data_IF_039041785370
#
_entry.id   IF_039041785370
#
_cell.length_a   1.000
_cell.length_b   1.000
_cell.length_c   1.000
_cell.angle_alpha   90.00
_cell.angle_beta   90.00
_cell.angle_gamma   90.00
#
_symmetry.space_group_name_H-M   'P 1'
#
loop_
_entity.id
_entity.type
_entity.pdbx_description
1 polymer ?
#
# COMPACT_ATOMS: atom_id res chain seq x y z
N UNK A 1 2.28 3.60 18.24
CA UNK A 1 3.04 4.53 17.63
C UNK A 1 3.31 4.40 15.81
N UNK A 2 5.07 4.10 16.07
CA UNK A 2 5.81 3.80 14.70
C UNK A 2 4.87 3.02 13.52
N UNK A 3 4.53 1.97 14.18
CA UNK A 3 4.01 0.51 12.94
C UNK A 3 2.59 1.28 13.02
N UNK A 4 1.80 1.41 13.97
CA UNK A 4 0.31 1.80 14.42
C UNK A 4 0.05 2.96 12.94
N UNK A 5 0.61 4.22 13.28
CA UNK A 5 0.91 5.66 11.98
C UNK A 5 2.24 5.67 10.81
N UNK A 6 2.43 4.42 10.60
CA UNK A 6 3.79 3.64 9.29
C UNK A 6 4.96 5.19 9.60
N UNK A 7 5.06 5.11 10.86
CA UNK A 7 5.98 6.34 10.97
C UNK A 7 7.48 6.12 10.98
N UNK A 8 8.57 6.74 10.28
CA UNK A 8 10.06 5.89 9.94
C UNK A 8 10.63 5.84 11.77
N UNK A 9 11.27 4.62 12.09
CA UNK A 9 11.89 4.29 13.31
C UNK A 9 12.91 5.06 13.76
N UNK A 10 13.34 5.90 12.93
CA UNK A 10 14.20 7.06 13.59
C UNK A 10 13.44 8.66 13.60
N UNK A 11 12.07 8.47 14.01
CA UNK A 11 11.39 9.59 14.40
C UNK A 11 11.67 9.85 16.33
N UNK A 12 12.19 8.12 16.76
CA UNK A 12 12.44 8.18 18.19
C UNK A 12 13.91 9.22 18.41
N UNK A 13 14.93 9.58 17.49
CA UNK A 13 16.10 10.29 17.96
C UNK A 13 15.76 11.70 17.16
N UNK A 14 14.35 12.18 16.74
CA UNK A 14 14.48 13.27 16.66
C UNK A 14 14.07 14.43 17.83
N UNK A 15 15.09 15.63 18.00
CA UNK A 15 14.29 16.29 19.20
C UNK A 15 13.75 17.04 18.96
N UNK A 16 12.80 17.49 18.51
CA UNK A 16 11.60 18.21 18.62
C UNK A 16 10.56 16.79 19.02
N UNK A 17 10.53 15.42 18.93
CA UNK A 17 9.89 14.70 19.39
C UNK A 17 10.43 13.91 20.88
N UNK A 18 11.45 14.01 21.60
CA UNK A 18 12.20 14.34 22.31
C UNK A 18 11.65 15.02 23.30
N UNK A 19 11.48 16.08 23.03
CA UNK A 19 11.03 17.67 23.52
C UNK A 19 9.96 17.38 23.87
N UNK A 20 8.97 17.14 23.03
CA UNK A 20 7.41 16.76 23.23
C UNK A 20 7.54 15.78 24.42
N UNK A 21 8.04 14.49 24.22
CA UNK A 21 7.63 13.36 25.12
C UNK A 21 8.31 13.89 26.74
N UNK A 22 9.24 15.06 26.76
CA UNK A 22 9.45 15.64 28.03
C UNK A 22 8.77 16.34 28.20
N UNK A 23 8.48 17.19 27.60
CA UNK A 23 7.48 18.58 28.17
C UNK A 23 6.09 18.13 28.42
N UNK A 24 5.86 16.99 27.91
CA UNK A 24 4.22 16.07 28.25
C UNK A 24 4.51 15.45 29.72
N UNK A 25 5.55 15.14 29.96
CA UNK A 25 6.16 14.03 31.27
C UNK A 25 6.04 12.81 30.90
N UNK A 26 5.85 12.30 29.56
CA UNK A 26 5.71 10.93 29.02
C UNK A 26 6.56 10.12 29.46
N UNK A 27 7.64 10.68 29.40
CA UNK A 27 9.42 10.26 30.04
C UNK A 27 10.07 11.27 30.85
N UNK A 28 10.71 10.51 31.47
CA UNK A 28 11.12 11.21 32.62
C UNK A 28 12.59 11.69 31.82
N UNK A 29 13.53 10.88 31.41
CA UNK A 29 14.74 10.99 30.52
C UNK A 29 14.20 10.54 29.53
N UNK A 30 15.92 11.25 28.08
CA UNK A 30 15.36 10.86 27.23
C UNK A 30 16.37 9.41 27.00
N UNK A 31 16.87 9.07 27.71
CA UNK A 31 17.36 7.81 27.86
C UNK A 31 16.26 6.87 27.98
N UNK A 32 15.12 7.18 28.78
CA UNK A 32 14.39 6.28 28.68
C UNK A 32 13.73 6.00 27.59
N UNK A 33 13.79 6.75 26.32
CA UNK A 33 13.23 6.52 24.92
C UNK A 33 14.02 5.27 24.46
N UNK A 34 13.14 4.42 23.87
CA UNK A 34 14.28 3.02 22.98
C UNK A 34 14.67 3.93 21.96
N UNK A 35 15.89 3.68 21.74
CA UNK A 35 17.27 4.20 20.68
C UNK A 35 16.56 3.31 19.47
N UNK A 36 16.59 3.73 18.21
CA UNK A 36 16.52 2.70 16.92
C UNK A 36 17.08 1.71 17.10
N UNK A 37 18.16 1.63 17.99
CA UNK A 37 18.84 0.49 17.80
C UNK A 37 18.04 -0.73 18.83
N UNK A 38 17.27 -0.35 19.66
CA UNK A 38 16.63 -1.53 20.55
C UNK A 38 15.02 -1.38 19.57
N UNK A 39 14.86 -1.03 18.83
CA UNK A 39 13.58 -1.29 17.82
C UNK A 39 14.73 -1.97 16.91
N UNK A 40 15.30 -2.87 17.05
CA UNK A 40 16.11 -4.35 16.47
C UNK A 40 15.11 -4.88 15.57
N UNK A 41 15.01 -5.54 14.74
CA UNK A 41 14.51 -7.04 14.37
C UNK A 41 14.50 -7.74 15.41
N UNK A 42 14.51 -8.04 16.64
CA UNK A 42 14.38 -8.93 17.20
C UNK A 42 12.90 -8.46 18.20
N UNK A 43 13.06 -6.85 18.70
CA UNK A 43 11.54 -6.38 19.43
C UNK A 43 10.23 -6.50 17.96
N UNK A 44 10.72 -6.23 16.48
CA UNK A 44 9.64 -6.23 16.32
C UNK A 44 9.24 -7.59 15.69
N UNK A 45 10.09 -8.67 15.65
CA UNK A 45 9.48 -9.56 15.80
C UNK A 45 8.91 -10.41 16.48
N UNK A 46 8.88 -9.61 17.77
CA UNK A 46 8.12 -10.31 18.67
C UNK A 46 6.52 -9.50 18.60
N UNK A 47 6.54 -8.37 18.34
CA UNK A 47 5.85 -7.81 18.09
C UNK A 47 4.77 -8.46 16.65
N UNK A 48 5.60 -8.92 15.92
CA UNK A 48 4.87 -9.66 14.60
C UNK A 48 4.37 -11.24 15.02
N UNK A 49 5.06 -11.50 15.91
CA UNK A 49 4.54 -12.81 16.30
C UNK A 49 3.21 -12.46 16.91
N UNK A 50 3.15 -12.06 18.24
CA UNK A 50 2.28 -11.32 18.98
C UNK A 50 1.17 -11.04 17.80
N UNK A 51 1.05 -10.36 16.97
CA UNK A 51 0.16 -10.12 15.91
C UNK A 51 -0.80 -11.08 15.47
N UNK A 52 0.24 -11.69 14.81
CA UNK A 52 0.34 -12.85 14.10
C UNK A 52 -0.28 -14.13 15.23
N UNK A 53 -0.32 -14.28 16.25
CA UNK A 53 -1.08 -15.08 17.15
C UNK A 53 -2.50 -14.77 17.44
N UNK A 54 -2.85 -13.63 17.13
CA UNK A 54 -3.68 -12.71 17.52
C UNK A 54 -4.91 -12.87 16.27
N UNK A 55 -4.12 -12.26 15.08
CA UNK A 55 -4.83 -12.88 14.18
C UNK A 55 -4.76 -14.18 13.79
N UNK A 56 -4.28 -14.65 13.94
CA UNK A 56 -4.60 -16.79 13.31
C UNK A 56 -5.98 -16.63 14.27
N UNK A 57 -6.06 -16.50 15.70
CA UNK A 57 -7.42 -16.44 16.47
C UNK A 57 -8.45 -15.53 15.80
N UNK A 58 -8.49 -14.69 15.69
CA UNK A 58 -9.29 -13.55 14.63
C UNK A 58 -10.05 -14.65 13.35
N UNK A 59 -8.92 -14.89 12.48
CA UNK A 59 -8.79 -15.58 11.44
C UNK A 59 -10.40 -17.17 11.50
N UNK A 60 -10.22 -17.60 13.03
CA UNK A 60 -11.07 -18.50 13.01
C UNK A 60 -12.17 -18.50 12.90
N UNK A 61 -13.00 -17.22 13.25
CA UNK A 61 -14.44 -16.34 12.79
C UNK A 61 -14.50 -16.01 11.52
N UNK A 62 -13.65 -15.87 10.79
CA UNK A 62 -13.56 -16.30 9.63
C UNK A 62 -15.08 -16.95 9.16
N UNK A 63 -15.92 -15.89 8.11
CA UNK A 63 -16.68 -16.31 7.10
C UNK A 63 -15.91 -17.76 6.63
N UNK A 64 -17.18 -18.39 5.62
CA UNK A 64 -16.83 -19.34 5.16
C UNK A 64 -16.51 -19.33 4.11
N UNK A 65 -16.71 -18.13 3.40
CA UNK A 65 -16.08 -17.43 1.84
C UNK A 65 -15.67 -15.51 2.05
N UNK A 66 -14.40 -15.90 2.60
CA UNK A 66 -14.27 -14.59 3.01
C UNK A 66 -13.68 -14.26 1.80
N UNK A 67 -13.75 -12.33 1.35
CA UNK A 67 -13.13 -11.75 0.53
C UNK A 67 -11.46 -11.54 0.67
N UNK A 68 -11.24 -11.54 -0.41
CA UNK A 68 -9.91 -10.61 -0.78
C UNK A 68 -9.33 -9.97 -1.55
N UNK A 69 -8.83 -8.55 -1.33
CA UNK A 69 -8.23 -8.02 -2.68
C UNK A 69 -6.93 -8.33 -2.90
N UNK A 70 -6.83 -8.04 -4.36
CA UNK A 70 -5.52 -8.23 -4.61
C UNK A 70 -4.78 -7.21 -5.52
N UNK A 71 -3.82 -6.80 -5.45
CA UNK A 71 -3.46 -5.23 -5.83
C UNK A 71 -1.76 -5.23 -6.32
N UNK A 72 -1.98 -5.11 -7.63
CA UNK A 72 -0.46 -5.04 -8.28
C UNK A 72 0.21 -3.47 -8.74
N UNK A 73 1.36 -3.40 -8.63
CA UNK A 73 1.44 -1.81 -8.76
C UNK A 73 3.01 -2.27 -9.22
N UNK A 74 3.51 -1.56 -10.10
CA UNK A 74 5.26 -1.25 -10.04
C UNK A 74 5.46 0.09 -9.65
N UNK A 75 6.92 -0.04 -8.80
CA UNK A 75 7.21 1.41 -8.30
C UNK A 75 8.13 1.31 -9.21
N UNK A 76 8.48 2.52 -9.92
CA UNK A 76 9.09 3.01 -10.99
C UNK A 76 10.37 3.59 -10.84
N UNK A 77 10.34 3.97 -9.33
CA UNK A 77 11.92 4.52 -9.03
C UNK A 77 12.76 3.60 -8.76
N UNK A 78 12.48 2.78 -7.82
CA UNK A 78 12.86 1.54 -7.29
C UNK A 78 12.95 0.31 -8.57
N UNK A 79 11.79 0.67 -9.72
CA UNK A 79 11.97 -0.23 -11.08
C UNK A 79 11.77 -2.00 -10.17
N UNK A 80 10.68 -2.22 -9.58
CA UNK A 80 10.76 -3.21 -8.91
C UNK A 80 8.87 -3.19 -9.12
N UNK A 81 7.92 -4.61 -9.33
CA UNK A 81 7.04 -4.51 -9.04
C UNK A 81 6.27 -5.16 -7.57
N UNK A 82 5.35 -4.97 -7.09
CA UNK A 82 5.11 -5.67 -5.96
C UNK A 82 3.68 -6.48 -5.99
N UNK A 83 3.43 -6.97 -5.42
CA UNK A 83 2.13 -7.66 -5.04
C UNK A 83 1.79 -7.23 -3.40
N UNK A 84 -0.17 -7.32 -3.26
CA UNK A 84 -0.65 -6.92 -1.75
C UNK A 84 -1.80 -7.88 -2.14
N UNK A 85 -1.71 -8.67 -0.89
CA UNK A 85 -3.45 -9.24 -0.70
C UNK A 85 -3.93 -9.03 0.79
N UNK A 86 -4.64 -8.49 0.87
CA UNK A 86 -5.65 -7.88 1.47
C UNK A 86 -6.42 -8.95 2.35
N UNK A 87 -6.98 -9.54 3.02
CA UNK A 87 -8.37 -10.92 3.47
C UNK A 87 -9.41 -9.10 3.78
N UNK A 88 -10.62 -9.27 3.67
CA UNK A 88 -11.73 -8.26 3.78
C UNK A 88 -12.99 -9.69 4.37
N UNK A 89 -13.66 -9.62 5.83
CA UNK A 89 -14.91 -10.37 6.03
C UNK A 89 -15.49 -9.62 7.29
N UNK A 90 -16.39 -10.23 7.28
CA UNK A 90 -17.69 -9.41 8.52
C UNK A 90 -17.60 -10.58 9.79
N UNK A 91 -17.44 -10.09 10.67
CA UNK A 91 -17.57 -11.30 11.62
C UNK A 91 -19.23 -12.04 12.05
N UNK A 92 -19.34 -12.37 13.22
CA UNK A 92 -20.74 -12.93 13.81
C UNK A 92 -21.30 -11.34 14.31
N UNK A 93 -20.74 -10.32 14.78
CA UNK A 93 -20.76 -9.39 15.66
C UNK A 93 -21.03 -8.17 14.33
N UNK A 94 -21.44 -8.19 12.84
CA UNK A 94 -21.60 -7.43 12.33
C UNK A 94 -20.48 -6.64 12.08
N UNK A 95 -18.98 -7.03 12.58
CA UNK A 95 -17.73 -5.76 12.27
C UNK A 95 -17.12 -6.47 11.40
N UNK A 96 -16.75 -5.36 10.42
CA UNK A 96 -15.75 -5.43 9.02
C UNK A 96 -14.35 -5.40 9.81
N UNK A 97 -14.35 -6.63 9.16
CA UNK A 97 -12.25 -6.67 9.20
C UNK A 97 -11.67 -6.74 7.72
N UNK A 98 -10.33 -6.04 8.03
CA UNK A 98 -9.26 -6.11 6.97
C UNK A 98 -7.96 -6.11 7.16
N UNK A 99 -7.51 -7.27 7.18
CA UNK A 99 -5.83 -7.56 7.48
C UNK A 99 -5.32 -7.56 5.73
N UNK A 100 -3.85 -6.93 5.75
CA UNK A 100 -2.79 -6.90 5.46
C UNK A 100 -2.35 -8.60 5.19
N UNK A 101 -2.13 -9.43 4.10
CA UNK A 101 -1.88 -10.80 4.72
C UNK A 101 -0.32 -10.52 4.36
N UNK A 102 0.27 -10.22 3.10
CA UNK A 102 1.30 -10.03 2.13
C UNK A 102 1.41 -8.46 1.57
N UNK A 103 2.07 -7.81 1.44
CA UNK A 103 2.58 -7.23 0.60
C UNK A 103 4.37 -7.35 0.90
N UNK A 104 4.49 -7.46 -0.87
CA UNK A 104 5.69 -7.49 -1.35
C UNK A 104 6.28 -7.77 -2.76
N UNK A 105 7.79 -7.83 -2.84
CA UNK A 105 8.08 -7.66 -3.74
C UNK A 105 7.78 -9.04 -5.10
N UNK A 106 7.38 -8.70 -6.39
CA UNK A 106 6.94 -9.63 -7.19
C UNK A 106 7.87 -9.32 -8.30
N UNK A 107 8.60 -10.25 -8.61
CA UNK A 107 9.44 -11.03 -9.92
C UNK A 107 9.03 -11.12 -11.20
N UNK A 108 9.57 -10.01 -12.45
CA UNK A 108 9.55 -11.05 -13.88
C UNK A 108 9.48 -12.58 -13.66
N UNK A 109 8.56 -12.93 -14.61
CA UNK A 109 8.00 -12.49 -14.97
C UNK A 109 6.55 -12.89 -14.62
N UNK A 110 5.39 -11.22 -14.43
CA UNK A 110 4.13 -11.53 -13.93
C UNK A 110 3.46 -12.48 -14.89
N UNK A 111 3.54 -14.07 -15.16
CA UNK A 111 2.97 -14.78 -15.74
C UNK A 111 1.74 -15.23 -14.84
N UNK A 112 0.27 -15.55 -15.22
CA UNK A 112 -0.67 -15.88 -14.15
C UNK A 112 -0.24 -17.05 -13.08
N UNK A 113 0.20 -17.60 -14.07
CA UNK A 113 0.62 -19.09 -12.71
C UNK A 113 1.91 -18.50 -11.47
N UNK A 114 2.64 -17.37 -11.66
CA UNK A 114 3.16 -17.18 -10.97
C UNK A 114 2.23 -16.69 -9.47
N UNK A 115 1.28 -15.83 -10.09
CA UNK A 115 -0.02 -14.99 -9.00
C UNK A 115 -0.53 -16.06 -8.73
N UNK A 116 -0.93 -16.51 -9.22
CA UNK A 116 -1.46 -18.42 -8.73
C UNK A 116 -1.26 -18.86 -7.33
N UNK A 117 0.16 -19.34 -7.95
CA UNK A 117 1.11 -19.76 -6.88
C UNK A 117 1.20 -18.90 -5.62
N UNK A 118 0.97 -17.43 -5.64
CA UNK A 118 1.62 -16.90 -4.73
C UNK A 118 0.47 -16.72 -3.59
N UNK A 119 -0.76 -16.62 -4.46
CA UNK A 119 -2.04 -16.51 -3.51
C UNK A 119 -1.96 -17.85 -2.59
N UNK A 120 -1.94 -18.90 -3.39
CA UNK A 120 -2.11 -20.38 -2.94
C UNK A 120 -1.44 -19.90 -1.60
N UNK A 121 0.42 -20.00 -1.72
CA UNK A 121 0.88 -19.24 -0.38
C UNK A 121 0.50 -18.85 0.32
N UNK A 122 -0.12 -17.75 0.08
CA UNK A 122 -0.74 -16.96 1.04
C UNK A 122 -1.76 -17.58 1.80
N UNK A 123 -3.06 -18.03 1.57
CA UNK A 123 -3.23 -18.89 1.57
C UNK A 123 -2.91 -19.94 2.82
N UNK A 124 -2.13 -20.94 2.16
CA UNK A 124 -1.60 -21.72 3.09
C UNK A 124 -0.69 -20.57 4.44
N UNK A 125 -0.29 -20.18 4.23
CA UNK A 125 0.77 -19.27 5.55
C UNK A 125 -0.36 -18.90 6.55
N UNK A 126 -1.30 -18.49 5.85
CA UNK A 126 -2.94 -18.02 7.11
C UNK A 126 -3.85 -19.04 7.32
N UNK A 127 -3.34 -20.57 6.99
CA UNK A 127 -4.44 -21.76 7.45
C UNK A 127 -5.85 -21.48 6.59
N UNK A 128 -5.92 -20.10 5.46
CA UNK A 128 -7.28 -20.40 4.23
C UNK A 128 -7.20 -21.18 3.15
N UNK A 129 -8.75 -21.30 3.08
CA UNK A 129 -8.70 -22.10 1.91
C UNK A 129 -8.87 -21.25 0.55
N UNK A 130 -7.83 -21.49 -0.53
CA UNK A 130 -7.84 -20.88 -1.74
C UNK A 130 -9.17 -21.00 -2.28
N UNK A 131 -9.62 -22.15 -2.34
CA UNK A 131 -10.68 -22.49 -3.19
C UNK A 131 -12.37 -21.83 -2.80
N UNK A 132 -11.60 -21.29 -1.17
CA UNK A 132 -13.00 -20.68 -0.89
C UNK A 132 -13.24 -18.94 -0.54
N UNK A 133 -12.01 -18.54 -1.56
CA UNK A 133 -11.59 -17.11 -1.67
C UNK A 133 -12.46 -16.45 -2.56
N UNK A 134 -13.32 -15.37 -2.04
CA UNK A 134 -13.82 -14.59 -3.77
C UNK A 134 -12.64 -13.20 -3.74
N UNK A 135 -12.17 -13.34 -4.50
CA UNK A 135 -11.01 -12.15 -5.03
C UNK A 135 -11.58 -11.14 -5.80
N UNK A 136 -11.11 -9.57 -5.34
CA UNK A 136 -11.56 -8.46 -6.13
C UNK A 136 -9.97 -8.11 -6.64
N UNK A 137 -10.00 -7.72 -7.84
CA UNK A 137 -9.01 -7.42 -8.27
C UNK A 137 -8.91 -6.51 -9.40
N UNK A 138 -7.96 -5.26 -9.99
CA UNK A 138 -8.10 -4.88 -11.41
C UNK A 138 -7.98 -5.90 -12.66
N UNK A 139 -8.16 -5.39 -13.67
CA UNK A 139 -8.61 -5.93 -15.15
C UNK A 139 -7.53 -6.36 -15.98
N UNK A 140 -6.74 -6.35 -15.01
CA UNK A 140 -4.94 -6.32 -15.44
C UNK A 140 -4.72 -7.90 -16.41
N UNK A 141 -4.06 -8.00 -17.67
CA UNK A 141 -4.34 -9.53 -18.47
C UNK A 141 -4.10 -10.59 -17.91
N UNK A 142 -3.34 -10.28 -17.12
CA UNK A 142 -2.39 -11.27 -16.41
C UNK A 142 -3.09 -11.74 -14.99
N UNK A 143 -3.69 -10.60 -14.76
CA UNK A 143 -4.77 -11.55 -13.15
C UNK A 143 -5.39 -11.91 -13.82
N UNK A 144 -6.16 -11.13 -14.77
CA UNK A 144 -7.62 -12.00 -15.24
C UNK A 144 -7.52 -13.63 -15.83
N UNK A 145 -6.44 -13.64 -16.38
CA UNK A 145 -5.79 -15.07 -16.83
C UNK A 145 -5.58 -16.01 -15.28
N UNK A 146 -5.29 -15.36 -14.48
CA UNK A 146 -4.60 -15.79 -13.04
C UNK A 146 -6.25 -16.83 -12.42
N UNK A 147 -6.65 -15.72 -12.20
CA UNK A 147 -8.26 -16.37 -11.80
C UNK A 147 -9.20 -17.13 -12.61
N UNK A 148 -8.77 -17.53 -13.48
CA UNK A 148 -9.79 -18.49 -14.23
C UNK A 148 -8.74 -19.63 -14.16
N UNK A 149 -7.70 -19.54 -14.68
CA UNK A 149 -6.80 -20.65 -13.78
C UNK A 149 -7.08 -21.63 -12.80
N UNK A 150 -6.89 -20.86 -11.80
CA UNK A 150 -7.43 -20.68 -10.17
C UNK A 150 -8.74 -21.37 -9.77
N UNK A 151 -9.56 -20.89 -10.42
CA UNK A 151 -11.18 -21.53 -10.31
C UNK A 151 -12.17 -20.87 -9.66
N UNK A 152 -10.93 -19.65 -9.27
CA UNK A 152 -11.64 -18.73 -7.94
C UNK A 152 -12.57 -17.56 -8.19
N UNK A 153 -13.16 -17.05 -7.73
CA UNK A 153 -14.79 -16.22 -7.85
C UNK A 153 -14.13 -14.92 -8.03
N UNK A 154 -13.98 -14.31 -8.87
CA UNK A 154 -12.98 -12.50 -9.02
C UNK A 154 -14.56 -11.35 -9.74
N UNK A 155 -13.95 -10.93 -8.85
CA UNK A 155 -15.30 -9.51 -8.50
C UNK A 155 -13.70 -8.25 -9.27
N UNK A 156 -14.44 -7.70 -10.22
CA UNK A 156 -13.53 -6.75 -10.94
C UNK A 156 -13.59 -5.43 -10.11
N UNK A 157 -12.39 -4.88 -9.82
CA UNK A 157 -12.48 -3.42 -8.90
C UNK A 157 -12.94 -2.32 -10.06
N UNK A 158 -13.92 -1.97 -9.36
CA UNK A 158 -14.76 -0.42 -9.77
C UNK A 158 -14.20 0.41 -9.91
N UNK A 159 -13.14 0.83 -9.20
CA UNK A 159 -12.07 2.09 -9.56
C UNK A 159 -11.43 1.96 -10.70
N UNK A 160 -10.94 1.06 -11.02
CA UNK A 160 -10.42 0.56 -12.30
C UNK A 160 -11.28 0.33 -13.54
N UNK A 161 -12.72 0.14 -13.12
CA UNK A 161 -13.59 -0.06 -14.26
C UNK A 161 -14.41 1.44 -14.26
N UNK A 162 -13.82 2.46 -13.96
CA UNK A 162 -14.68 3.28 -13.46
C UNK A 162 -13.24 4.22 -14.59
N UNK A 163 -12.23 4.23 -14.13
CA UNK A 163 -10.69 5.02 -14.78
C UNK A 163 -10.97 3.92 -16.64
N UNK A 164 -11.19 3.06 -16.87
CA UNK A 164 -11.27 2.61 -17.82
C UNK A 164 -12.66 3.73 -18.57
N UNK A 165 -13.64 3.49 -17.93
CA UNK A 165 -14.82 4.10 -18.50
C UNK A 165 -14.65 5.45 -19.46
N UNK A 166 -13.69 5.98 -18.24
CA UNK A 166 -13.35 7.42 -18.34
C UNK A 166 -12.31 7.42 -19.63
N UNK A 167 -11.35 6.83 -19.55
CA UNK A 167 -10.33 6.86 -20.12
C UNK A 167 -10.39 5.93 -21.72
N UNK A 168 -11.59 5.36 -21.96
CA UNK A 168 -11.27 4.38 -23.14
C UNK A 168 -12.55 5.04 -23.72
N UNK A 169 -13.80 4.61 -23.29
CA UNK A 169 -14.95 5.47 -23.53
C UNK A 169 -15.55 6.71 -23.56
N UNK A 170 -15.11 7.22 -22.97
CA UNK A 170 -15.73 9.01 -22.62
C UNK A 170 -14.82 10.44 -23.01
N UNK A 171 -13.24 10.08 -22.54
CA UNK A 171 -12.41 11.07 -23.05
C UNK A 171 -12.54 11.00 -24.65
N UNK A 172 -11.80 10.17 -25.58
CA UNK A 172 -11.70 10.04 -27.12
C UNK A 172 -12.76 10.29 -27.73
N UNK A 173 -14.33 10.09 -26.85
CA UNK A 173 -15.52 10.82 -27.80
C UNK A 173 -15.91 12.10 -27.50
N UNK A 174 -15.07 13.12 -26.73
CA UNK A 174 -15.24 14.41 -26.65
C UNK A 174 -14.13 14.98 -27.70
N UNK A 175 -14.54 15.47 -28.14
CA UNK A 175 -13.78 16.49 -29.74
C UNK A 175 -12.76 17.46 -28.77
N UNK A 176 -11.45 17.57 -29.25
CA UNK A 176 -10.57 18.07 -28.86
C UNK A 176 -10.39 18.07 -27.21
N UNK A 177 -11.14 17.56 -26.52
CA UNK A 177 -10.10 16.81 -24.97
C UNK A 177 -9.10 16.30 -24.88
N UNK A 178 -8.92 15.42 -25.67
CA UNK A 178 -7.37 14.34 -25.44
C UNK A 178 -6.63 15.68 -25.97
N UNK A 179 -6.31 16.51 -27.05
CA UNK A 179 -5.83 17.33 -27.65
C UNK A 179 -5.10 18.57 -26.34
N UNK A 180 -6.11 18.51 -25.24
CA UNK A 180 -5.86 19.34 -24.36
C UNK A 180 -5.75 18.78 -23.14
N UNK A 181 -5.68 17.44 -23.33
CA UNK A 181 -4.69 16.78 -22.14
C UNK A 181 -3.32 16.56 -22.54
N UNK A 182 -3.31 16.16 -24.13
CA UNK A 182 -1.50 16.20 -24.36
C UNK A 182 -1.07 17.51 -24.06
N UNK A 183 -1.79 18.57 -24.37
CA UNK A 183 -1.02 19.98 -24.30
C UNK A 183 -0.54 20.09 -22.73
N UNK A 184 -1.67 19.67 -21.80
CA UNK A 184 -1.50 19.88 -19.85
C UNK A 184 -0.55 19.07 -19.64
N UNK A 185 -0.30 17.49 -20.40
CA UNK A 185 0.51 16.82 -19.86
C UNK A 185 2.02 16.97 -20.39
N UNK A 186 2.01 17.56 -21.74
CA UNK A 186 3.36 18.11 -22.03
C UNK A 186 4.04 19.54 -20.85
N UNK A 187 3.09 20.26 -20.96
CA UNK A 187 3.37 21.19 -20.12
C UNK A 187 4.24 21.07 -18.60
N UNK A 188 3.37 19.98 -17.70
CA UNK A 188 3.41 19.60 -16.56
C UNK A 188 5.01 18.40 -16.73
N UNK A 189 5.09 18.01 -17.71
CA UNK A 189 6.59 17.18 -17.81
C UNK A 189 7.51 18.27 -18.10
N UNK A 190 7.55 19.35 -18.66
CA UNK A 190 8.32 20.90 -18.97
C UNK A 190 8.62 21.30 -17.18
N UNK A 191 7.32 21.25 -16.46
CA UNK A 191 7.57 21.74 -15.50
C UNK A 191 7.97 21.02 -13.98
N UNK A 192 8.13 19.45 -13.97
CA UNK A 192 8.59 18.79 -13.91
C UNK A 192 10.58 18.80 -13.87
N UNK A 193 10.40 18.88 -14.81
CA UNK A 193 11.83 18.79 -15.07
C UNK A 193 13.17 20.34 -14.80
N UNK A 194 11.80 21.13 -14.49
CA UNK A 194 12.42 22.52 -14.11
C UNK A 194 11.83 22.43 -12.26
N UNK A 195 12.07 21.34 -11.49
CA UNK A 195 11.70 21.14 -10.03
C UNK A 195 12.70 22.15 -9.59
N UNK A 196 13.60 21.67 -9.57
CA UNK A 196 14.76 21.90 -8.91
C UNK A 196 14.86 23.27 -9.23
N UNK A 197 14.90 23.75 -10.55
CA UNK A 197 15.64 25.14 -10.50
C UNK A 197 14.44 25.78 -9.94
N UNK A 198 12.96 25.66 -9.97
CA UNK A 198 12.10 26.49 -9.60
C UNK A 198 11.51 26.36 -7.93
N UNK A 199 12.03 25.10 -7.53
CA UNK A 199 12.24 25.14 -6.20
C UNK A 199 13.54 26.29 -5.77
N UNK A 200 14.36 26.19 -6.04
CA UNK A 200 15.59 27.09 -5.56
C UNK A 200 14.86 28.59 -5.74
N UNK A 201 14.46 28.71 -7.18
CA UNK A 201 13.99 30.35 -7.51
C UNK A 201 12.96 30.43 -5.84
N UNK A 202 12.24 29.86 -5.92
CA UNK A 202 11.12 29.92 -4.86
C UNK A 202 12.01 30.09 -3.13
N UNK A 203 12.87 29.27 -3.06
CA UNK A 203 13.36 29.15 -1.77
C UNK A 203 13.98 30.50 -1.71
N UNK A 204 15.09 31.07 -2.71
CA UNK A 204 15.74 32.45 -2.76
C UNK A 204 14.32 33.67 -2.56
N UNK A 205 13.78 33.51 -2.97
CA UNK A 205 12.67 34.57 -3.24
C UNK A 205 11.88 34.46 -1.63
N UNK A 206 11.84 33.48 -1.02
CA UNK A 206 11.10 33.51 0.37
C UNK A 206 12.62 33.55 1.63
N UNK A 207 13.53 33.37 0.99
CA UNK A 207 14.77 34.34 2.13
C UNK A 207 14.99 35.36 2.11
N UNK A 208 14.80 36.09 0.67
CA UNK A 208 15.09 37.62 0.54
C UNK A 208 14.04 38.32 0.94
N UNK A 209 12.63 37.89 1.48
CA UNK A 209 11.81 38.17 1.81
C UNK A 209 11.50 38.08 3.04
N UNK A 210 12.19 37.25 4.17
CA UNK A 210 12.21 36.93 5.15
C UNK A 210 13.62 37.53 5.90
N UNK A 211 14.52 37.87 5.22
CA UNK A 211 15.34 38.92 5.94
C UNK A 211 15.28 40.68 5.18
N UNK A 212 15.62 40.94 7.09
CA UNK A 212 15.00 42.64 6.37
C UNK A 212 16.59 43.20 5.67
#
# INVERSE_FOLDING_TARGET
>A
MCCCDLLPFSIVSNEGFQDFLMAYNIVNTVDNIRSRATLNPFHLNQLYNAYMDRLNEELKEAPYFPGMTCDMWTDKYRHRSCVCFTLHFVDSLFISHSYTLRNEPFDHPHAAEAIKQRLIKVCDDFGLNSGKIIIASDKGSNVQKTWRLAHIMHLSCAAHGLHNLLMVDVIPKIDGLSELLDKVQAFISKLRYRENELRDAFLHRAMTQILP
#
